data_IF_285485541845
#
_entry.id   IF_285485541845
#
_cell.length_a   1.000
_cell.length_b   1.000
_cell.length_c   1.000
_cell.angle_alpha   90.00
_cell.angle_beta   90.00
_cell.angle_gamma   90.00
#
_symmetry.space_group_name_H-M   'P 1'
#
loop_
_entity.id
_entity.type
_entity.pdbx_description
1 polymer ?
#
# COMPACT_ATOMS: atom_id res chain seq x y z
N UNK A 1 2.51 -15.30 -7.72
CA UNK A 1 1.46 -14.51 -7.94
C UNK A 1 1.53 -13.09 -8.29
N UNK A 2 1.67 -12.60 -7.28
CA UNK A 2 2.11 -11.01 -6.76
C UNK A 2 3.06 -10.50 -7.90
N UNK A 3 4.19 -11.01 -7.43
CA UNK A 3 5.44 -10.37 -8.46
C UNK A 3 4.84 -9.96 -10.11
N UNK A 4 4.35 -11.59 -10.96
CA UNK A 4 4.05 -11.06 -12.31
C UNK A 4 3.19 -10.46 -12.44
N UNK A 5 2.16 -9.94 -11.71
CA UNK A 5 1.04 -8.41 -11.51
C UNK A 5 2.08 -7.59 -11.67
N UNK A 6 3.07 -7.30 -10.43
CA UNK A 6 3.40 -5.77 -10.55
C UNK A 6 4.57 -5.32 -11.97
N UNK A 7 5.09 -6.80 -12.57
CA UNK A 7 5.91 -6.82 -13.72
C UNK A 7 4.87 -6.34 -15.26
N UNK A 8 3.72 -6.88 -14.80
CA UNK A 8 2.97 -6.87 -15.91
C UNK A 8 2.00 -5.18 -15.92
N UNK A 9 1.91 -4.94 -14.73
CA UNK A 9 1.53 -3.40 -14.68
C UNK A 9 2.20 -2.14 -14.86
N UNK A 10 3.54 -2.54 -14.41
CA UNK A 10 4.84 -1.52 -15.11
C UNK A 10 5.09 -2.04 -15.84
N UNK A 11 5.14 -2.76 -17.10
CA UNK A 11 5.32 -3.36 -18.57
C UNK A 11 4.05 -2.32 -18.94
N UNK A 12 2.52 -2.51 -18.75
CA UNK A 12 1.88 -1.96 -19.19
C UNK A 12 1.88 -0.01 -18.89
N UNK A 13 3.07 0.38 -18.08
CA UNK A 13 2.87 1.61 -17.79
C UNK A 13 1.59 2.14 -16.57
N UNK A 14 1.13 1.17 -15.92
CA UNK A 14 0.25 1.38 -14.78
C UNK A 14 1.08 1.17 -13.44
N UNK A 15 0.31 1.87 -12.42
CA UNK A 15 0.31 1.56 -11.66
C UNK A 15 -0.30 0.74 -10.64
N UNK A 16 0.82 -0.14 -9.93
CA UNK A 16 -0.30 -1.12 -9.24
C UNK A 16 -0.20 -0.68 -7.57
N UNK A 17 -1.48 -1.16 -7.06
CA UNK A 17 -1.82 -0.98 -5.63
C UNK A 17 -2.06 -2.51 -5.39
N UNK A 18 -1.54 -2.68 -4.04
CA UNK A 18 -1.75 -3.60 -3.22
C UNK A 18 -2.48 -3.72 -2.48
N UNK A 19 -3.61 -4.04 -2.03
CA UNK A 19 -5.02 -4.30 -1.20
C UNK A 19 -4.62 -5.69 -0.41
N UNK A 20 -5.51 -5.42 1.10
CA UNK A 20 -5.31 -5.63 1.91
C UNK A 20 -4.26 -6.20 2.82
N UNK A 21 -3.26 -5.32 3.00
CA UNK A 21 -1.82 -5.39 3.76
C UNK A 21 -2.36 -5.17 5.31
N UNK A 22 -1.78 -5.90 5.79
CA UNK A 22 -2.21 -5.88 7.33
C UNK A 22 -0.73 -5.96 8.27
N UNK A 23 0.26 -6.80 7.90
CA UNK A 23 1.33 -6.66 8.15
C UNK A 23 2.52 -5.89 7.75
N UNK A 24 3.44 -5.49 8.70
CA UNK A 24 4.91 -4.42 7.93
C UNK A 24 5.50 -5.61 7.09
N UNK A 25 5.30 -6.90 7.57
CA UNK A 25 6.41 -7.54 6.53
C UNK A 25 5.83 -7.71 4.86
N UNK A 26 4.60 -7.80 4.94
CA UNK A 26 3.72 -7.73 3.90
C UNK A 26 3.95 -6.50 2.68
N UNK A 27 4.10 -5.33 3.72
CA UNK A 27 3.94 -3.88 3.03
C UNK A 27 5.96 -4.56 2.17
N UNK A 28 6.91 -4.66 3.50
CA UNK A 28 8.25 -4.50 3.25
C UNK A 28 8.26 -5.73 1.69
N UNK A 29 7.66 -6.83 1.54
CA UNK A 29 7.75 -7.79 0.59
C UNK A 29 7.38 -6.96 -0.53
N UNK A 30 6.22 -6.68 -0.68
CA UNK A 30 5.54 -5.91 -1.85
C UNK A 30 6.74 -4.88 -2.17
N UNK A 31 6.75 -4.10 -1.14
CA UNK A 31 7.95 -3.35 -1.55
C UNK A 31 9.63 -3.34 -2.38
N UNK A 32 10.16 -4.88 -1.43
CA UNK A 32 10.82 -5.63 -2.42
C UNK A 32 10.18 -5.90 -3.68
N UNK A 33 9.33 -6.36 -4.17
CA UNK A 33 8.67 -6.69 -5.49
C UNK A 33 8.61 -5.53 -6.24
N UNK A 34 8.62 -4.59 -6.08
CA UNK A 34 8.30 -3.25 -6.65
C UNK A 34 6.94 -2.29 -6.40
N UNK A 35 6.01 -3.18 -5.66
CA UNK A 35 4.76 -2.71 -5.65
C UNK A 35 4.70 -1.26 -4.77
N UNK A 36 4.61 0.01 -5.62
CA UNK A 36 5.18 1.11 -4.66
C UNK A 36 3.48 1.47 -3.70
N UNK A 37 2.41 1.03 -4.08
CA UNK A 37 1.12 1.56 -3.38
C UNK A 37 0.73 0.25 -2.80
N UNK A 38 -0.27 0.59 -1.50
CA UNK A 38 -0.68 -0.27 -0.71
C UNK A 38 -1.54 -0.15 0.14
N UNK A 39 -2.95 -0.64 0.22
CA UNK A 39 -3.81 -0.14 0.95
C UNK A 39 -4.19 -1.52 2.35
N UNK A 40 -4.81 -1.30 3.58
CA UNK A 40 -4.95 -2.17 3.98
C UNK A 40 -4.49 -1.34 5.88
N UNK A 41 -5.06 -2.62 6.56
CA UNK A 41 -5.33 -2.10 8.36
C UNK A 41 -3.92 -1.75 9.07
N UNK A 42 -2.61 -2.23 8.03
CA UNK A 42 -1.31 -1.68 8.98
C UNK A 42 -1.34 -0.34 8.62
N UNK A 43 -1.86 -0.17 7.37
CA UNK A 43 -2.09 1.67 7.27
C UNK A 43 -2.95 2.69 8.40
N UNK A 44 -4.29 1.82 7.55
CA UNK A 44 -5.30 2.50 8.53
C UNK A 44 -6.12 1.57 8.29
N UNK A 45 -7.46 1.67 9.69
CA UNK A 45 -8.67 1.26 9.18
C UNK A 45 -9.41 2.22 7.85
N UNK A 46 -10.38 1.83 7.36
CA UNK A 46 -11.91 2.55 6.62
C UNK A 46 -11.71 3.93 7.78
N UNK A 47 -11.58 4.86 7.10
CA UNK A 47 -11.91 6.42 7.71
C UNK A 47 -13.59 7.00 7.93
N UNK A 48 -14.21 7.54 8.74
CA UNK A 48 -15.03 8.41 8.17
C UNK A 48 -14.26 9.64 7.63
N UNK A 49 -15.43 10.39 6.85
CA UNK A 49 -14.92 11.84 6.20
C UNK A 49 -14.21 12.56 6.93
N UNK A 50 -14.75 12.91 8.69
CA UNK A 50 -13.64 13.63 9.72
C UNK A 50 -12.87 13.06 9.85
N UNK A 51 -12.38 11.75 9.73
CA UNK A 51 -11.30 11.44 10.18
C UNK A 51 -10.34 11.11 9.19
N UNK A 52 -10.68 11.23 7.91
CA UNK A 52 -9.88 10.87 6.72
C UNK A 52 -8.93 12.57 6.42
N UNK A 53 -9.40 13.83 6.98
CA UNK A 53 -8.97 14.76 6.82
C UNK A 53 -7.18 14.87 7.47
N UNK A 54 -7.93 14.59 8.84
CA UNK A 54 -6.91 14.75 9.90
C UNK A 54 -6.15 13.54 9.71
N UNK A 55 -6.39 12.02 9.46
CA UNK A 55 -5.47 11.31 8.80
C UNK A 55 -4.58 11.57 7.43
N UNK A 56 -4.54 12.62 6.67
CA UNK A 56 -3.63 13.41 5.27
C UNK A 56 -2.96 14.48 5.88
N UNK A 57 -3.00 14.33 7.12
CA UNK A 57 -2.55 15.55 7.91
C UNK A 57 -1.39 14.84 8.80
N UNK A 58 -1.77 13.78 9.23
CA UNK A 58 -0.45 12.92 9.88
C UNK A 58 0.28 12.23 8.86
N UNK A 59 1.72 12.32 8.91
CA UNK A 59 2.53 12.05 7.89
C UNK A 59 3.20 10.81 8.66
N UNK A 60 2.94 9.93 8.44
CA UNK A 60 2.98 8.41 9.57
C UNK A 60 4.70 7.93 8.72
N UNK A 61 5.44 7.76 9.63
CA UNK A 61 6.68 6.72 9.24
C UNK A 61 6.29 5.40 9.39
N UNK A 62 5.85 4.53 8.82
CA UNK A 62 5.67 3.28 8.43
C UNK A 62 7.18 2.73 8.89
N UNK A 63 7.28 2.03 9.77
CA UNK A 63 8.67 1.20 9.79
C UNK A 63 7.97 -0.49 8.92
N UNK A 64 8.69 -0.61 8.51
CA UNK A 64 8.19 -1.78 7.37
C UNK A 64 10.17 -3.23 7.38
#
# INVERSE_FOLDING_TARGET
MAKTIVELGHSLSMDVIAEGVEKPEQAAALLILGCEYGQGYFFSKPALDIDAEQLLQQKPAWDY
#
